data_IF_279629942286
#
_entry.id   IF_279629942286
#
_cell.length_a   1.000
_cell.length_b   1.000
_cell.length_c   1.000
_cell.angle_alpha   90.00
_cell.angle_beta   90.00
_cell.angle_gamma   90.00
#
_symmetry.space_group_name_H-M   'P 1'
#
loop_
_entity.id
_entity.type
_entity.pdbx_description
1 polymer ?
#
# COMPACT_ATOMS: atom_id res chain seq x y z
N UNK A 1 -12.83 -18.48 -1.08
CA UNK A 1 -12.57 -18.19 -2.73
C UNK A 1 -13.35 -16.97 -2.89
N UNK A 2 -13.36 -16.26 -4.49
CA UNK A 2 -13.46 -15.07 -4.44
C UNK A 2 -15.49 -15.67 -4.94
N UNK A 3 -15.73 -16.77 -4.74
CA UNK A 3 -17.16 -17.15 -5.40
C UNK A 3 -17.74 -16.91 -3.60
N UNK A 4 -16.98 -17.06 -3.10
CA UNK A 4 -17.90 -16.94 -1.58
C UNK A 4 -17.88 -16.00 -1.34
N UNK A 5 -16.89 -14.73 -1.88
CA UNK A 5 -17.03 -13.21 -1.68
C UNK A 5 -18.84 -12.74 -2.31
N UNK A 6 -18.81 -13.30 -3.19
CA UNK A 6 -20.19 -12.99 -4.18
C UNK A 6 -21.36 -12.88 -3.51
N UNK A 7 -21.27 -13.85 -2.50
CA UNK A 7 -22.71 -13.50 -1.24
C UNK A 7 -22.79 -12.95 -0.52
N UNK A 8 -20.89 -12.04 -0.03
CA UNK A 8 -21.11 -11.45 0.93
C UNK A 8 -22.29 -9.95 0.67
N UNK A 9 -22.61 -9.44 1.65
CA UNK A 9 -23.03 -8.16 1.59
C UNK A 9 -21.79 -7.08 1.66
N UNK A 10 -21.06 -7.28 2.96
CA UNK A 10 -19.79 -6.32 2.75
C UNK A 10 -18.48 -7.28 2.42
N UNK A 11 -17.54 -6.44 1.63
CA UNK A 11 -16.10 -7.21 1.60
C UNK A 11 -15.16 -6.30 1.58
N UNK A 12 -13.90 -6.55 2.66
CA UNK A 12 -13.13 -5.98 2.80
C UNK A 12 -11.80 -6.50 2.07
N UNK A 13 -11.22 -6.27 0.98
CA UNK A 13 -10.11 -6.61 0.41
C UNK A 13 -8.83 -6.00 0.91
N UNK A 14 -7.68 -7.02 1.07
CA UNK A 14 -6.07 -6.60 1.30
C UNK A 14 -5.31 -7.00 0.56
N UNK A 15 -4.41 -6.73 -0.07
CA UNK A 15 -3.55 -6.72 -1.20
C UNK A 15 -2.31 -7.68 -0.44
N UNK A 16 -2.23 -8.74 -0.73
CA UNK A 16 -0.95 -9.63 0.35
C UNK A 16 -1.33 -10.32 1.21
N UNK A 17 -0.51 -10.39 2.11
CA UNK A 17 -0.89 -11.76 3.39
C UNK A 17 -1.12 -10.53 4.49
N UNK A 18 -2.60 -10.86 5.14
CA UNK A 18 -3.31 -10.52 6.25
C UNK A 18 -2.65 -10.34 7.52
N UNK A 19 -1.77 -9.23 8.31
CA UNK A 19 -0.92 -9.73 9.20
C UNK A 19 -2.05 -10.21 10.71
N UNK A 20 -1.12 -10.85 11.27
CA UNK A 20 -2.17 -11.71 12.32
C UNK A 20 -2.37 -11.54 13.82
N UNK A 21 -2.40 -9.90 13.57
CA UNK A 21 -2.60 -9.02 14.91
C UNK A 21 -4.20 -8.72 15.52
N UNK A 22 -5.24 -9.79 14.91
CA UNK A 22 -6.42 -9.16 15.48
C UNK A 22 -7.17 -8.00 14.40
N UNK A 23 -6.58 -6.67 14.35
CA UNK A 23 -6.69 -5.90 13.24
C UNK A 23 -7.45 -5.69 12.68
N UNK A 24 -6.92 -6.85 11.48
CA UNK A 24 -7.30 -7.09 10.31
C UNK A 24 -7.91 -8.18 10.00
N UNK A 25 -9.05 -8.69 10.96
CA UNK A 25 -9.65 -9.91 11.10
C UNK A 25 -11.01 -9.59 10.08
N UNK A 26 -10.98 -8.43 9.38
CA UNK A 26 -12.31 -8.67 8.42
C UNK A 26 -11.83 -8.40 7.65
N UNK A 27 -10.85 -8.25 6.92
CA UNK A 27 -10.24 -8.22 5.56
C UNK A 27 -9.93 -10.00 5.23
N UNK A 28 -10.42 -10.10 3.57
CA UNK A 28 -9.79 -11.14 2.73
C UNK A 28 -8.16 -10.94 1.91
N UNK A 29 -7.47 -11.35 2.79
CA UNK A 29 -6.07 -11.25 1.63
C UNK A 29 -6.01 -11.87 0.42
N UNK A 30 -5.50 -11.00 -0.51
CA UNK A 30 -5.20 -11.64 -2.02
C UNK A 30 -3.25 -11.98 -1.74
N UNK A 31 -3.25 -13.25 -1.39
CA UNK A 31 -1.82 -14.38 -1.25
C UNK A 31 -1.15 -14.62 -2.42
N UNK A 32 0.42 -14.22 -2.82
CA UNK A 32 0.90 -14.93 -3.96
C UNK A 32 0.45 -16.56 -3.47
N UNK A 33 1.02 -16.78 -2.54
CA UNK A 33 1.25 -17.87 -1.79
C UNK A 33 0.10 -18.79 -1.31
N UNK A 34 -0.48 -17.97 -0.09
CA UNK A 34 -1.76 -18.86 0.63
C UNK A 34 -3.02 -18.79 0.07
N UNK A 35 -4.21 -19.86 0.59
CA UNK A 35 -5.09 -20.05 0.53
C UNK A 35 -5.36 -20.94 1.61
N UNK A 36 -6.56 -19.99 2.20
CA UNK A 36 -7.25 -20.58 3.58
C UNK A 36 -8.53 -19.90 3.49
N UNK A 37 -8.97 -19.94 5.38
CA UNK A 37 -10.29 -19.13 5.63
C UNK A 37 -10.22 -17.76 5.12
N UNK A 38 -9.02 -17.13 5.68
CA UNK A 38 -8.68 -15.50 5.29
C UNK A 38 -7.62 -14.73 4.19
N UNK A 39 -7.58 -16.06 3.01
CA UNK A 39 -6.69 -15.78 2.41
C UNK A 39 -7.28 -16.48 1.06
N UNK A 40 -7.14 -15.57 0.05
CA UNK A 40 -7.39 -15.73 -1.72
C UNK A 40 -5.84 -15.85 -2.23
N UNK A 41 -5.61 -16.61 -2.93
CA UNK A 41 -4.24 -16.94 -3.46
C UNK A 41 -4.81 -16.41 -4.96
N UNK A 42 -4.06 -15.35 -5.29
CA UNK A 42 -4.40 -14.03 -6.06
C UNK A 42 -2.79 -13.21 -6.12
N UNK A 43 -2.16 -12.90 -7.57
CA UNK A 43 -1.83 -11.68 -7.79
C UNK A 43 -2.48 -10.42 -7.76
N UNK A 44 -2.26 -9.47 -7.39
CA UNK A 44 -2.64 -7.97 -7.14
C UNK A 44 -2.98 -7.29 -8.90
N UNK A 45 -1.87 -8.04 -9.39
CA UNK A 45 -1.33 -7.54 -11.03
C UNK A 45 -2.37 -7.77 -12.07
N UNK A 46 -3.10 -9.05 -11.56
CA UNK A 46 -4.44 -10.18 -12.40
C UNK A 46 -5.90 -8.98 -12.20
N UNK A 47 -6.21 -9.50 -13.16
CA UNK A 47 -8.04 -8.85 -13.08
C UNK A 47 -8.83 -9.77 -11.85
N UNK A 48 -9.56 -8.86 -11.11
CA UNK A 48 -10.22 -9.84 -10.03
C UNK A 48 -11.38 -10.83 -10.72
N UNK A 49 -11.15 -11.54 -10.26
CA UNK A 49 -13.21 -12.57 -10.70
C UNK A 49 -13.88 -12.16 -9.93
N UNK A 50 -14.44 -10.64 -9.48
CA UNK A 50 -15.24 -10.20 -9.09
C UNK A 50 -16.25 -8.89 -10.08
N UNK A 51 -17.54 -8.89 -9.23
CA UNK A 51 -18.06 -8.08 -10.59
C UNK A 51 -17.67 -6.62 -10.03
N UNK A 52 -18.59 -5.53 -10.96
CA UNK A 52 -17.91 -3.75 -10.61
C UNK A 52 -18.71 -3.92 -9.43
N UNK A 53 -17.96 -2.96 -8.62
CA UNK A 53 -19.13 -2.13 -7.79
C UNK A 53 -19.06 -3.36 -6.31
N UNK A 54 -18.59 -3.91 -6.13
CA UNK A 54 -19.04 -4.94 -5.16
C UNK A 54 -18.07 -5.02 -3.42
N UNK A 55 -16.71 -4.10 -3.80
CA UNK A 55 -15.65 -3.74 -2.75
C UNK A 55 -16.19 -2.91 -1.54
N UNK A 56 -16.29 -2.81 -0.65
CA UNK A 56 -16.52 -1.77 0.60
C UNK A 56 -14.75 -0.80 0.55
N UNK A 57 -13.79 -2.00 1.64
CA UNK A 57 -13.06 -1.57 1.53
C UNK A 57 -11.53 -2.07 0.56
N UNK A 58 -11.02 -1.93 -0.03
CA UNK A 58 -9.44 -2.50 -0.38
C UNK A 58 -8.36 -1.53 0.72
N UNK A 59 -7.52 -2.69 1.13
CA UNK A 59 -6.46 -1.71 1.76
C UNK A 59 -5.05 -2.55 1.14
N UNK A 60 -3.96 -1.61 1.17
CA UNK A 60 -2.83 -2.23 0.78
C UNK A 60 -1.90 -1.58 1.51
N UNK A 61 -1.30 -2.29 2.08
CA UNK A 61 0.36 -1.97 3.12
C UNK A 61 1.23 -2.95 2.74
N UNK A 62 2.38 -1.56 1.88
CA UNK A 62 3.60 -2.44 1.90
C UNK A 62 3.57 -3.26 0.94
N UNK A 63 2.96 -3.22 -0.52
CA UNK A 63 2.63 -4.06 -1.03
C UNK A 63 2.65 -3.65 -2.61
N UNK A 64 3.08 -2.18 -2.90
CA UNK A 64 2.89 -1.53 -4.03
C UNK A 64 4.43 -1.46 -4.62
N UNK A 65 5.00 -1.01 -3.83
CA UNK A 65 6.27 -0.82 -4.07
C UNK A 65 6.98 -2.01 -4.15
N UNK A 66 6.87 -2.74 -4.51
CA UNK A 66 7.02 -4.50 -4.66
C UNK A 66 6.69 -4.67 -6.46
N UNK A 67 5.72 -3.60 -6.70
CA UNK A 67 5.07 -4.29 -8.40
C UNK A 67 5.74 -2.93 -8.84
N UNK A 68 6.58 -3.00 -10.21
CA UNK A 68 6.63 -1.95 -11.17
C UNK A 68 5.48 -0.86 -11.26
N UNK A 69 6.17 0.28 -11.24
CA UNK A 69 5.58 1.60 -11.21
C UNK A 69 4.81 1.65 -12.54
N UNK A 70 5.42 1.52 -13.32
CA UNK A 70 4.76 1.42 -14.58
C UNK A 70 3.38 0.30 -14.41
N UNK A 71 2.80 -0.85 -14.31
CA UNK A 71 2.23 -1.37 -13.65
C UNK A 71 0.96 -0.71 -12.84
N UNK A 72 1.29 -0.25 -11.82
CA UNK A 72 0.64 0.29 -10.59
C UNK A 72 -0.94 1.18 -11.40
N UNK A 73 -0.61 1.75 -12.43
CA UNK A 73 -2.13 2.38 -12.51
C UNK A 73 -3.31 1.16 -13.40
N UNK A 74 -2.91 0.16 -14.07
CA UNK A 74 -4.04 -0.59 -14.30
C UNK A 74 -3.93 -1.54 -12.94
N UNK A 75 -3.43 -1.35 -11.70
CA UNK A 75 -3.73 -2.69 -11.04
C UNK A 75 -4.91 -1.63 -9.89
N UNK A 76 -4.37 -0.32 -9.68
CA UNK A 76 -5.17 0.99 -9.37
C UNK A 76 -6.69 0.88 -10.27
N UNK A 77 -6.56 0.87 -11.31
CA UNK A 77 -7.68 0.85 -11.86
C UNK A 77 -8.83 -0.39 -12.31
N UNK A 78 -8.53 -1.75 -11.45
CA UNK A 78 -8.89 -2.72 -11.45
C UNK A 78 -9.16 -2.73 -9.92
N UNK A 79 -9.08 -1.90 -9.15
CA UNK A 79 -9.42 -1.62 -7.66
C UNK A 79 -10.04 -1.06 -7.54
N UNK A 80 -10.73 0.40 -8.76
CA UNK A 80 -11.15 1.18 -8.58
C UNK A 80 -12.71 0.64 -9.34
N UNK A 81 -12.23 -0.30 -10.34
CA UNK A 81 -13.62 -1.59 -10.77
C UNK A 81 -14.56 -1.87 -9.83
N UNK A 82 -13.67 -2.45 -8.89
CA UNK A 82 -14.76 -3.17 -8.04
C UNK A 82 -15.03 -2.74 -6.86
N UNK A 83 -14.77 -1.47 -6.63
CA UNK A 83 -14.90 -0.87 -5.31
C UNK A 83 -16.38 -0.24 -5.58
N UNK A 84 -17.23 0.06 -4.65
CA UNK A 84 -18.59 0.32 -4.44
C UNK A 84 -18.42 1.92 -5.32
N UNK A 85 -19.42 2.54 -5.25
CA UNK A 85 -19.51 4.14 -4.91
C UNK A 85 -18.96 4.90 -4.20
N UNK A 86 -19.36 4.36 -3.10
CA UNK A 86 -18.79 4.73 -1.86
C UNK A 86 -17.89 3.80 -1.03
N UNK A 87 -17.00 3.52 -1.79
CA UNK A 87 -15.84 2.24 -1.69
C UNK A 87 -14.38 3.14 -1.38
N UNK A 88 -13.71 2.61 -0.54
CA UNK A 88 -12.25 3.05 0.04
C UNK A 88 -11.33 2.23 -0.49
N UNK A 89 -10.42 2.96 -1.20
CA UNK A 89 -8.89 2.31 -1.59
C UNK A 89 -8.19 2.98 -0.26
N UNK A 90 -7.24 2.48 0.33
CA UNK A 90 -6.68 2.76 1.63
C UNK A 90 -5.17 2.39 0.93
N UNK A 91 -4.20 3.54 0.72
CA UNK A 91 -3.02 3.22 0.98
C UNK A 91 -1.76 3.08 2.02
N UNK A 92 -0.67 2.22 2.12
CA UNK A 92 0.01 2.81 3.38
C UNK A 92 1.82 2.38 2.69
N UNK A 93 2.20 3.07 2.24
CA UNK A 93 3.47 2.81 1.17
C UNK A 93 4.95 2.94 2.15
N UNK A 94 6.06 2.68 2.50
CA UNK A 94 7.05 3.18 2.45
C UNK A 94 7.32 4.61 2.43
N UNK A 95 7.37 5.80 3.14
CA UNK A 95 7.88 6.85 2.72
C UNK A 95 9.77 7.01 3.00
N UNK A 96 10.29 7.10 1.46
CA UNK A 96 11.68 7.36 1.89
C UNK A 96 12.26 8.61 1.81
N UNK A 97 11.44 9.08 2.21
CA UNK A 97 11.69 10.69 2.76
C UNK A 97 11.96 10.68 4.43
N UNK A 98 11.41 9.29 4.99
CA UNK A 98 11.33 9.08 6.28
C UNK A 98 13.20 9.00 6.61
N UNK A 99 13.76 9.49 7.53
CA UNK A 99 15.08 9.27 7.63
C UNK A 99 15.65 7.84 8.79
N UNK A 100 14.51 6.84 8.83
CA UNK A 100 14.78 5.48 9.19
C UNK A 100 14.94 4.58 7.45
N UNK A 101 13.70 4.62 6.68
CA UNK A 101 14.20 4.24 5.54
C UNK A 101 15.02 4.38 4.83
N UNK A 102 15.48 6.19 4.59
CA UNK A 102 16.27 6.90 4.17
C UNK A 102 17.81 6.26 3.90
N UNK A 103 18.16 6.22 5.24
CA UNK A 103 19.38 5.78 5.94
C UNK A 103 19.73 4.46 5.80
N UNK A 104 19.16 3.21 5.90
CA UNK A 104 18.37 2.31 5.87
C UNK A 104 19.48 1.71 3.91
N UNK A 105 19.10 2.16 3.58
CA UNK A 105 18.94 2.05 1.63
C UNK A 105 20.00 2.25 1.31
N UNK A 106 20.77 1.38 0.38
CA UNK A 106 22.10 1.78 -0.42
C UNK A 106 21.88 3.16 -1.74
N UNK A 107 22.53 3.14 -1.77
CA UNK A 107 22.87 4.91 -2.93
C UNK A 107 23.76 4.01 -3.65
N UNK A 108 23.60 5.33 -4.73
CA UNK A 108 24.50 5.09 -5.82
C UNK A 108 25.57 6.30 -5.50
N UNK A 109 26.64 6.98 -6.23
CA UNK A 109 28.03 7.84 -5.53
C UNK A 109 26.80 9.12 -5.56
N UNK A 110 25.62 9.07 -6.92
CA UNK A 110 25.50 10.46 -7.19
C UNK A 110 24.44 10.91 -5.80
N UNK A 111 24.02 9.47 -5.05
CA UNK A 111 23.08 9.63 -3.65
C UNK A 111 21.74 9.02 -4.16
N UNK A 112 21.34 8.68 -5.58
CA UNK A 112 19.94 7.81 -5.98
C UNK A 112 19.91 6.58 -4.72
N UNK A 113 18.75 6.31 -4.52
CA UNK A 113 18.17 4.91 -3.97
C UNK A 113 18.57 4.32 -5.08
N UNK A 114 19.40 2.66 -4.51
CA UNK A 114 19.40 1.64 -5.34
C UNK A 114 18.34 0.36 -5.00
N UNK A 115 19.07 0.10 -3.42
CA UNK A 115 18.29 -0.98 -2.31
C UNK A 115 17.79 -0.78 -1.50
N UNK A 116 16.72 -0.78 -0.83
CA UNK A 116 16.45 -1.21 0.60
C UNK A 116 16.78 -2.89 0.89
N UNK A 117 17.68 -2.69 1.85
CA UNK A 117 18.18 -4.13 2.63
C UNK A 117 16.23 -4.93 3.44
N UNK A 118 16.19 -3.46 4.32
CA UNK A 118 14.52 -3.80 4.91
C UNK A 118 13.45 -4.48 3.79
N UNK A 119 13.48 -3.99 2.88
CA UNK A 119 12.35 -4.29 1.92
C UNK A 119 12.35 -5.50 1.62
N UNK A 120 13.33 -6.65 1.89
CA UNK A 120 13.47 -7.83 1.68
C UNK A 120 14.33 -8.17 -0.20
N UNK A 121 14.18 -9.12 -0.88
CA UNK A 121 15.04 -9.42 -1.98
C UNK A 121 16.42 -9.11 -1.85
N UNK A 122 17.10 -9.10 -2.79
CA UNK A 122 18.59 -9.07 -3.27
C UNK A 122 18.80 -8.08 -4.55
N UNK A 123 20.11 -7.63 -4.24
CA UNK A 123 20.66 -6.50 -5.59
C UNK A 123 21.51 -7.42 -5.94
N UNK A 124 21.14 -7.70 -7.13
CA UNK A 124 22.31 -8.20 -8.17
C UNK A 124 22.06 -7.05 -9.39
N UNK A 125 23.44 -7.02 -9.52
CA UNK A 125 23.91 -6.49 -11.25
C UNK A 125 23.36 -5.33 -11.21
N UNK A 126 23.32 -4.32 -10.48
CA UNK A 126 22.06 -2.90 -10.85
C UNK A 126 20.73 -3.18 -10.66
N UNK A 127 20.21 -4.48 -10.14
CA UNK A 127 18.83 -4.54 -10.15
C UNK A 127 18.30 -5.34 -8.71
N UNK A 128 17.14 -5.05 -8.57
CA UNK A 128 16.43 -5.65 -7.77
C UNK A 128 15.57 -7.02 -7.77
N UNK A 129 16.03 -7.75 -7.21
CA UNK A 129 15.62 -9.35 -7.33
C UNK A 129 14.85 -9.93 -6.23
N UNK A 130 14.19 -11.21 -6.44
CA UNK A 130 13.64 -11.99 -5.96
C UNK A 130 12.53 -11.13 -4.56
N UNK A 131 12.05 -10.21 -4.86
CA UNK A 131 10.62 -9.89 -4.40
C UNK A 131 10.83 -8.52 -3.80
N UNK A 132 11.99 -7.84 -3.58
CA UNK A 132 12.49 -6.38 -2.91
C UNK A 132 11.38 -5.25 -3.36
N UNK A 133 11.94 -4.24 -2.88
CA UNK A 133 11.37 -2.76 -3.33
C UNK A 133 11.88 -2.38 -4.68
N UNK A 134 10.95 -2.39 -6.09
CA UNK A 134 11.61 -1.87 -7.40
C UNK A 134 11.47 -0.73 -7.38
N UNK A 135 10.96 0.16 -6.71
CA UNK A 135 10.66 1.69 -6.70
C UNK A 135 10.86 1.77 -4.90
N UNK A 136 11.28 3.50 -4.96
CA UNK A 136 11.35 3.92 -3.67
C UNK A 136 10.10 5.41 -3.39
N UNK A 137 9.17 4.60 -2.71
CA UNK A 137 8.06 5.75 -2.67
C UNK A 137 8.42 7.13 -2.14
N UNK A 138 7.87 8.20 -2.51
CA UNK A 138 7.85 9.03 -1.81
C UNK A 138 6.48 10.15 -2.11
N UNK A 139 5.90 11.34 -1.70
CA UNK A 139 4.70 11.94 -2.00
C UNK A 139 4.28 12.44 -3.19
N UNK A 140 5.28 12.58 -3.91
CA UNK A 140 4.98 13.69 -5.40
C UNK A 140 4.57 12.43 -6.37
N UNK A 141 5.52 11.43 -6.35
CA UNK A 141 5.52 9.99 -6.95
C UNK A 141 4.20 9.30 -6.59
N UNK A 142 3.82 9.05 -5.47
CA UNK A 142 2.65 8.63 -5.17
C UNK A 142 0.97 9.77 -5.66
N UNK A 143 1.75 11.13 -5.37
CA UNK A 143 0.76 11.70 -6.02
C UNK A 143 0.26 11.71 -7.62
N UNK A 144 1.45 11.87 -8.45
CA UNK A 144 1.38 11.53 -9.31
C UNK A 144 0.62 10.28 -9.87
N UNK A 145 1.10 9.42 -9.41
CA UNK A 145 0.25 7.58 -9.51
C UNK A 145 -1.22 8.19 -9.37
N UNK A 146 -2.07 8.55 -8.45
CA UNK A 146 -3.19 8.71 -8.34
C UNK A 146 -4.01 9.29 -9.26
N UNK A 147 -3.45 10.59 -9.37
CA UNK A 147 -3.90 11.32 -10.32
C UNK A 147 -4.37 10.95 -11.98
N UNK A 148 -3.31 9.58 -12.58
CA UNK A 148 -3.71 9.56 -13.18
C UNK A 148 -4.58 8.36 -13.36
N UNK A 149 -5.03 7.89 -12.19
CA UNK A 149 -6.09 7.06 -12.10
C UNK A 149 -7.59 7.65 -12.26
N UNK A 150 -8.88 7.37 -11.97
CA UNK A 150 -10.08 7.25 -11.93
C UNK A 150 -10.64 8.40 -10.64
N UNK A 151 -9.78 7.96 -9.77
CA UNK A 151 -9.75 8.73 -8.40
C UNK A 151 -10.10 10.06 -8.61
N UNK A 152 -10.99 10.88 -7.61
CA UNK A 152 -10.82 12.29 -7.93
C UNK A 152 -10.86 12.60 -6.19
N UNK A 153 -11.06 12.27 -5.36
CA UNK A 153 -11.30 12.48 -3.76
C UNK A 153 -10.55 11.29 -3.14
N UNK A 154 -9.07 12.30 -3.32
CA UNK A 154 -7.65 11.98 -2.91
C UNK A 154 -7.11 12.54 -1.54
N UNK A 155 -7.01 11.49 -0.57
CA UNK A 155 -6.58 12.64 1.25
C UNK A 155 -5.53 11.88 1.39
N UNK A 156 -4.82 12.67 1.77
CA UNK A 156 -3.34 12.18 2.00
C UNK A 156 -3.25 12.39 3.47
N UNK A 157 -2.83 11.58 4.43
CA UNK A 157 -3.12 11.70 5.81
C UNK A 157 -1.48 11.97 6.27
N UNK A 158 -0.20 10.75 5.67
CA UNK A 158 1.02 10.84 6.59
C UNK A 158 1.70 11.06 5.29
N UNK A 159 2.64 11.99 5.13
CA UNK A 159 3.75 12.11 4.50
C UNK A 159 4.94 12.68 4.90
N UNK A 160 6.10 13.01 3.89
CA UNK A 160 6.95 14.22 3.70
C UNK A 160 6.56 15.18 2.63
N UNK A 161 5.97 16.00 2.86
CA UNK A 161 5.85 17.50 1.31
C UNK A 161 7.36 17.65 0.91
N UNK A 162 6.54 18.30 -1.01
CA UNK A 162 7.83 18.72 -1.50
C UNK A 162 8.90 19.20 -0.48
N UNK A 163 8.90 20.02 0.26
CA UNK A 163 10.05 20.95 1.06
C UNK A 163 10.75 19.30 2.01
N UNK A 164 10.31 18.15 2.37
CA UNK A 164 11.19 17.77 3.30
C UNK A 164 10.46 17.56 4.66
N UNK A 165 9.01 18.57 4.97
CA UNK A 165 8.70 18.83 6.07
C UNK A 165 7.46 17.39 5.88
N UNK A 166 7.45 17.20 7.44
CA UNK A 166 6.39 15.82 8.07
C UNK A 166 5.17 16.47 8.17
N UNK A 167 4.07 15.86 7.19
CA UNK A 167 2.98 16.14 8.03
C UNK A 167 2.06 15.00 8.20
N UNK A 168 1.35 15.10 9.18
CA UNK A 168 0.32 14.22 10.00
C UNK A 168 -0.78 14.76 10.48
N UNK A 169 -2.03 14.52 9.63
CA UNK A 169 -3.62 14.30 9.94
C UNK A 169 -3.75 13.00 10.71
N UNK A 170 -5.02 13.17 11.54
CA UNK A 170 -5.60 12.08 11.59
C UNK A 170 -6.40 11.16 10.87
N UNK A 171 -5.87 9.67 11.19
CA UNK A 171 -6.39 8.77 10.06
C UNK A 171 -7.78 8.28 11.49
N UNK A 172 -8.40 8.10 10.38
CA UNK A 172 -9.84 7.12 11.08
C UNK A 172 -9.36 5.64 10.79
N UNK A 173 -8.88 5.26 11.50
CA UNK A 173 -8.83 3.54 11.81
C UNK A 173 -10.07 2.72 11.55
N UNK A 174 -11.18 3.24 11.85
CA UNK A 174 -12.24 2.12 11.86
C UNK A 174 -12.18 1.83 10.03
N UNK A 175 -11.94 2.41 9.25
CA UNK A 175 -11.67 2.18 7.73
C UNK A 175 -10.45 0.80 7.33
N UNK A 176 -9.71 0.66 8.37
CA UNK A 176 -8.59 -0.27 8.60
C UNK A 176 -7.41 0.72 9.38
N UNK A 177 -6.92 -0.94 10.12
CA UNK A 177 -5.63 -0.27 10.62
C UNK A 177 -4.49 -0.20 9.76
N UNK A 178 -3.11 0.63 10.46
CA UNK A 178 -2.16 1.07 9.19
C UNK A 178 -1.02 0.62 10.99
N UNK A 179 0.06 0.18 10.24
CA UNK A 179 0.83 -1.01 11.19
C UNK A 179 1.96 0.39 11.74
N UNK A 180 2.26 0.95 10.28
CA UNK A 180 3.57 2.00 9.84
C UNK A 180 3.43 3.45 10.12
N UNK A 181 2.41 4.04 11.06
CA UNK A 181 2.36 5.23 11.28
C UNK A 181 2.86 5.48 13.40
N UNK A 182 3.14 6.64 13.55
CA UNK A 182 3.52 7.28 14.48
C UNK A 182 2.50 6.71 15.72
N UNK A 183 1.16 6.79 15.12
CA UNK A 183 0.31 6.16 16.38
C UNK A 183 0.76 4.73 16.96
N UNK A 184 0.75 3.59 16.38
CA UNK A 184 1.20 2.26 16.00
C UNK A 184 2.56 1.97 16.35
N UNK A 185 3.67 2.51 15.54
CA UNK A 185 5.05 2.06 15.42
C UNK A 185 6.03 3.27 16.10
N UNK A 186 6.60 2.26 17.24
CA UNK A 186 7.23 3.12 18.43
C UNK A 186 8.60 3.84 18.07
N UNK A 187 9.14 3.50 16.11
CA UNK A 187 10.16 3.98 15.84
C UNK A 187 9.80 5.26 15.20
N UNK A 188 9.16 6.02 15.48
CA UNK A 188 8.37 7.14 14.79
C UNK A 188 7.84 7.93 15.20
N UNK A 189 7.66 7.48 16.72
CA UNK A 189 6.57 7.74 17.65
C UNK A 189 7.33 9.37 18.37
N UNK A 190 8.56 9.56 18.48
CA UNK A 190 9.01 10.75 19.52
C UNK A 190 10.49 10.63 18.48
N UNK A 191 10.37 12.00 17.77
CA UNK A 191 9.57 12.89 16.92
C UNK A 191 8.31 11.85 16.38
N UNK A 192 7.15 12.54 16.48
CA UNK A 192 6.00 11.63 16.25
C UNK A 192 6.27 12.66 14.39
N UNK A 193 6.08 11.20 13.48
CA UNK A 193 6.81 11.62 12.19
C UNK A 193 6.00 10.74 11.49
N UNK A 194 5.73 10.93 10.06
CA UNK A 194 5.51 9.73 9.47
C UNK A 194 6.69 8.64 9.14
N UNK A 195 6.30 7.68 8.91
CA UNK A 195 6.84 6.54 8.21
C UNK A 195 6.54 5.95 7.04
N UNK A 196 5.41 6.00 6.35
CA UNK A 196 4.93 5.44 5.60
C UNK A 196 4.11 6.71 5.00
N UNK A 197 3.81 6.79 3.52
CA UNK A 197 2.77 7.56 3.00
C UNK A 197 1.36 6.79 3.17
N UNK A 198 0.84 7.50 4.02
CA UNK A 198 -1.24 7.06 4.23
C UNK A 198 -1.62 8.03 3.22
N UNK A 199 -2.58 7.21 2.02
CA UNK A 199 -3.46 8.03 1.68
C UNK A 199 -4.88 7.23 1.47
N UNK A 200 -5.90 7.75 1.49
CA UNK A 200 -7.07 7.57 1.06
C UNK A 200 -7.73 7.77 -0.75
N UNK A 201 -8.41 7.01 -1.10
CA UNK A 201 -9.02 7.43 -2.23
C UNK A 201 -10.22 6.70 -2.83
N UNK A 202 -11.55 7.74 -2.26
CA UNK A 202 -12.80 7.56 -2.52
C UNK A 202 -13.44 7.58 -3.72
N UNK A 203 -14.46 6.55 -4.54
CA UNK A 203 -14.69 6.40 -5.97
C UNK A 203 -16.05 7.35 -5.72
#
# INVERSE_FOLDING_TARGET
SFADLKHKKTIFLYSGDVPQNGFYNKFIGLSLTQANSQHIKHNVTNKLPLNDNCVDIYQSEDVFEHIELTKLPSVINEIYRVLKPTGVLRLSLPDYQCDILHNRTQKSETGDLLFDPGGGGDFVNGKVVNGGHVWFPEYNTVKELLEKTPFKDIAFYHYYDESGKDVTHPIDYSMGHIMRTPDHDERVKDPYRPMSIVVDCKK
#
